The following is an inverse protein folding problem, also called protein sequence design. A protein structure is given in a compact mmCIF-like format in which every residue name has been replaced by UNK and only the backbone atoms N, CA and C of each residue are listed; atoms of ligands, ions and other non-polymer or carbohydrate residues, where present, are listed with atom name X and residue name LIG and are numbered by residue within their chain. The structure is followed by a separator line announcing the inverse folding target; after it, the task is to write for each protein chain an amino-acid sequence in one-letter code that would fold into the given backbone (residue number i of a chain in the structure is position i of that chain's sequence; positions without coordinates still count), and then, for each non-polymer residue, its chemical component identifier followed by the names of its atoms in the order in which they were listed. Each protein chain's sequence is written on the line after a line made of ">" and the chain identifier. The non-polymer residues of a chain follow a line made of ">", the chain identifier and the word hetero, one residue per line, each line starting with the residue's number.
data_IF_272006736463
#
_entry.id   IF_272006736463
#
_cell.length_a   1.000
_cell.length_b   1.000
_cell.length_c   1.000
_cell.angle_alpha   90.00
_cell.angle_beta   90.00
_cell.angle_gamma   90.00
#
_symmetry.space_group_name_H-M   'P 1'
#
loop_
_entity.id
_entity.type
_entity.pdbx_description
1 polymer ?
#
# COMPACT_ATOMS: atom_id res chain seq x y z
N UNK A 1 16.34 -8.56 -18.65
CA UNK A 1 15.23 -7.63 -19.04
C UNK A 1 13.53 -8.12 -18.49
N UNK A 2 12.89 -7.26 -17.87
CA UNK A 2 11.74 -7.33 -17.00
C UNK A 2 10.83 -7.67 -18.52
N UNK A 3 9.39 -8.25 -17.79
CA UNK A 3 8.48 -8.43 -18.64
C UNK A 3 7.25 -8.15 -17.52
N UNK A 4 6.89 -6.87 -17.10
CA UNK A 4 5.83 -6.49 -16.28
C UNK A 4 4.68 -6.19 -16.83
N UNK A 5 3.34 -7.24 -16.67
CA UNK A 5 2.10 -6.41 -16.87
C UNK A 5 1.15 -6.70 -16.17
N UNK A 6 0.29 -5.91 -16.44
CA UNK A 6 -0.97 -5.99 -15.72
C UNK A 6 -1.76 -6.62 -15.04
N UNK A 7 -1.91 -6.71 -13.81
CA UNK A 7 -2.96 -8.01 -13.63
C UNK A 7 -4.23 -7.72 -13.80
N UNK A 8 -5.12 -8.85 -14.12
CA UNK A 8 -6.14 -8.40 -14.85
C UNK A 8 -7.04 -8.66 -13.39
N UNK A 9 -8.51 -7.70 -13.61
CA UNK A 9 -9.66 -7.70 -12.31
C UNK A 9 -9.69 -8.89 -11.90
N UNK A 10 -10.17 -10.26 -12.67
CA UNK A 10 -10.37 -11.47 -12.67
C UNK A 10 -9.54 -12.25 -11.74
N UNK A 11 -7.87 -11.79 -11.81
CA UNK A 11 -6.98 -12.00 -11.00
C UNK A 11 -6.87 -12.01 -9.62
N UNK A 12 -7.52 -10.31 -9.44
CA UNK A 12 -7.36 -9.59 -8.65
C UNK A 12 -8.56 -10.06 -7.35
N UNK A 13 -9.42 -9.74 -8.05
CA UNK A 13 -10.95 -9.86 -7.44
C UNK A 13 -11.13 -11.22 -6.19
N UNK A 14 -10.47 -12.07 -6.59
CA UNK A 14 -10.76 -13.54 -5.74
C UNK A 14 -9.76 -12.76 -3.84
N UNK A 15 -8.83 -12.61 -4.64
CA UNK A 15 -7.47 -12.07 -3.35
C UNK A 15 -7.90 -10.89 -2.83
N UNK A 16 -8.26 -10.00 -3.43
CA UNK A 16 -9.09 -9.14 -2.89
C UNK A 16 -10.15 -9.08 -1.85
N UNK A 17 -11.36 -10.44 -2.20
CA UNK A 17 -11.85 -10.91 -1.33
C UNK A 17 -11.29 -11.50 -0.14
N UNK A 18 -10.56 -12.35 0.02
CA UNK A 18 -9.99 -12.82 0.78
C UNK A 18 -9.01 -11.54 2.19
N UNK A 19 -8.30 -10.64 1.37
CA UNK A 19 -8.02 -9.63 2.25
C UNK A 19 -9.48 -8.78 2.89
N UNK A 20 -10.33 -8.76 2.39
CA UNK A 20 -11.42 -7.77 3.10
C UNK A 20 -11.74 -8.74 4.01
N UNK A 21 -12.43 -10.28 4.10
CA UNK A 21 -12.55 -11.09 5.06
C UNK A 21 -11.59 -10.89 6.17
N UNK A 22 -10.18 -10.65 5.72
CA UNK A 22 -9.33 -11.18 7.21
C UNK A 22 -9.50 -9.53 7.91
N UNK A 23 -9.55 -8.77 6.65
CA UNK A 23 -9.59 -6.89 7.82
C UNK A 23 -10.63 -7.07 8.48
N UNK A 24 -12.35 -7.89 8.25
CA UNK A 24 -13.12 -7.39 8.82
C UNK A 24 -13.26 -8.50 10.08
N UNK A 25 -12.61 -9.51 9.90
CA UNK A 25 -12.13 -10.50 10.83
C UNK A 25 -11.14 -9.57 12.31
N UNK A 26 -10.40 -9.16 11.68
CA UNK A 26 -9.71 -8.21 12.16
C UNK A 26 -9.97 -7.32 13.34
N UNK A 27 -11.16 -6.14 12.36
CA UNK A 27 -11.81 -5.25 13.26
C UNK A 27 -12.72 -5.61 13.93
N UNK A 28 -13.31 -7.09 13.82
CA UNK A 28 -14.41 -7.69 14.79
C UNK A 28 -13.51 -8.04 16.20
N UNK A 29 -12.53 -8.74 15.72
CA UNK A 29 -11.45 -9.22 17.13
C UNK A 29 -11.08 -7.88 18.20
N UNK A 30 -10.78 -6.44 17.60
CA UNK A 30 -10.37 -5.49 17.78
C UNK A 30 -11.24 -4.56 18.74
N UNK A 31 -12.92 -4.57 18.14
CA UNK A 31 -13.39 -3.70 18.31
C UNK A 31 -13.26 -3.42 19.75
N UNK A 32 -13.46 -4.04 20.49
CA UNK A 32 -13.36 -3.98 22.15
C UNK A 32 -12.12 -2.64 22.72
N UNK A 33 -11.03 -3.24 21.96
CA UNK A 33 -9.67 -2.24 21.63
C UNK A 33 -9.53 -0.90 21.38
N UNK A 34 -9.77 -1.01 20.02
CA UNK A 34 -10.21 0.11 19.03
C UNK A 34 -10.66 -0.14 17.98
N UNK A 35 -11.51 0.90 17.28
CA UNK A 35 -11.83 0.89 16.23
C UNK A 35 -10.76 1.36 15.02
N UNK A 36 -10.50 1.19 13.75
CA UNK A 36 -10.34 1.65 12.42
C UNK A 36 -11.12 1.49 11.26
N UNK A 37 -11.09 2.07 10.58
CA UNK A 37 -11.47 2.15 8.76
C UNK A 37 -9.92 1.46 7.86
N UNK A 38 -10.54 1.34 6.71
CA UNK A 38 -9.10 0.78 5.90
C UNK A 38 -9.50 0.86 4.97
N UNK A 39 -8.51 1.35 3.73
CA UNK A 39 -8.53 1.85 2.21
C UNK A 39 -7.21 1.04 1.77
N UNK A 40 -7.85 0.56 0.26
CA UNK A 40 -6.56 -0.20 -0.27
C UNK A 40 -6.12 1.59 -1.09
N UNK A 41 -4.64 1.35 -1.00
CA UNK A 41 -4.16 2.36 -1.70
C UNK A 41 -3.12 1.77 -2.89
N UNK A 42 -2.33 3.22 -3.15
CA UNK A 42 -1.18 2.49 -4.20
C UNK A 42 -1.81 2.07 -5.32
N UNK A 43 -0.81 0.98 -6.14
CA UNK A 43 -1.02 0.15 -7.27
C UNK A 43 -2.62 -0.36 -7.00
N UNK A 44 -3.02 -0.78 -6.35
CA UNK A 44 -4.36 -1.91 -6.25
C UNK A 44 -5.56 -0.69 -6.49
N UNK A 45 -5.99 0.45 -5.50
CA UNK A 45 -6.65 1.25 -5.71
C UNK A 45 -6.64 1.60 -7.56
N UNK A 46 -5.63 1.95 -7.99
CA UNK A 46 -5.17 2.91 -9.55
C UNK A 46 -5.43 2.01 -10.67
N UNK A 47 -5.98 0.43 -10.55
CA UNK A 47 -5.57 -0.72 -11.44
C UNK A 47 -4.65 -0.42 -11.86
N UNK A 48 -3.49 -0.12 -11.50
CA UNK A 48 -2.11 -0.43 -11.81
C UNK A 48 -1.25 -1.41 -11.37
N UNK A 49 -1.55 -2.57 -10.58
CA UNK A 49 -0.68 -3.68 -10.10
C UNK A 49 0.05 -4.54 -11.08
N UNK A 50 1.19 -4.95 -11.00
CA UNK A 50 1.84 -5.37 -12.27
C UNK A 50 2.47 -6.70 -11.22
N UNK A 51 2.52 -7.43 -12.11
CA UNK A 51 3.60 -8.80 -12.09
C UNK A 51 4.97 -8.88 -13.14
N UNK A 52 5.78 -9.39 -12.78
CA UNK A 52 7.25 -10.01 -13.38
C UNK A 52 7.12 -11.37 -14.09
N UNK A 53 6.62 -11.67 -15.50
CA UNK A 53 6.03 -12.82 -15.90
C UNK A 53 7.72 -13.44 -16.37
N UNK A 54 8.80 -13.02 -16.25
CA UNK A 54 9.80 -13.52 -16.72
C UNK A 54 10.66 -13.66 -15.51
N UNK A 55 10.13 -13.80 -14.17
CA UNK A 55 10.84 -13.98 -12.84
C UNK A 55 9.88 -14.12 -11.43
N UNK A 56 10.12 -14.37 -10.38
CA UNK A 56 9.14 -14.35 -8.87
C UNK A 56 8.95 -13.32 -8.50
N UNK A 57 8.58 -12.60 -9.11
CA UNK A 57 8.17 -10.79 -8.56
C UNK A 57 6.37 -11.33 -8.90
N UNK A 58 5.42 -11.20 -7.75
CA UNK A 58 4.60 -11.35 -7.88
C UNK A 58 3.88 -9.99 -7.65
N UNK A 59 2.69 -9.52 -7.30
CA UNK A 59 2.02 -8.10 -7.25
C UNK A 59 1.66 -7.85 -5.92
N UNK A 60 1.69 -6.52 -5.16
CA UNK A 60 1.63 -6.33 -3.88
C UNK A 60 0.16 -5.09 -3.88
N UNK A 61 -0.53 -6.01 -2.70
CA UNK A 61 -1.35 -4.80 -1.95
C UNK A 61 -1.19 -3.57 -1.25
N UNK A 62 -1.53 -2.38 -1.02
CA UNK A 62 -1.21 -1.74 -0.38
C UNK A 62 -2.76 -1.42 0.43
N UNK A 63 -2.55 -1.27 1.64
CA UNK A 63 -3.70 -1.33 2.80
C UNK A 63 -3.39 -0.02 4.09
N UNK A 64 -3.74 1.25 3.96
CA UNK A 64 -4.12 1.96 5.18
C UNK A 64 -5.02 1.29 6.13
N UNK A 65 -4.68 1.21 7.52
CA UNK A 65 -5.38 0.79 8.46
C UNK A 65 -5.43 2.26 9.30
N UNK A 66 -6.85 3.37 8.80
CA UNK A 66 -6.59 4.23 9.55
C UNK A 66 -7.49 4.05 11.05
N UNK A 67 -6.78 4.19 12.35
CA UNK A 67 -6.70 4.24 13.70
C UNK A 67 -7.49 5.33 14.57
N UNK A 68 -8.91 5.15 14.79
CA UNK A 68 -9.95 6.09 15.57
C UNK A 68 -9.08 6.73 16.52
N UNK A 69 -9.83 7.59 17.16
CA UNK A 69 -9.30 8.44 18.39
C UNK A 69 -9.25 7.47 19.86
N UNK A 70 -10.15 6.94 19.54
CA UNK A 70 -10.56 6.14 20.56
C UNK A 70 -9.80 5.00 21.29
N UNK A 71 -8.16 5.05 20.65
CA UNK A 71 -6.90 4.02 20.96
C UNK A 71 -5.79 5.16 21.54
N UNK A 72 -6.11 6.60 21.85
CA UNK A 72 -5.69 7.51 22.93
C UNK A 72 -4.88 6.95 24.09
N UNK A 73 -5.36 6.06 24.60
CA UNK A 73 -4.33 5.23 25.70
C UNK A 73 -3.75 3.93 25.20
N UNK A 74 -3.72 3.86 23.95
CA UNK A 74 -2.27 2.64 23.57
C UNK A 74 -1.18 3.39 22.60
N UNK A 75 -0.05 2.60 23.03
CA UNK A 75 1.05 3.23 22.11
C UNK A 75 0.76 2.69 20.79
N UNK A 76 1.97 3.29 19.98
CA UNK A 76 2.50 2.84 18.83
C UNK A 76 2.53 1.44 18.59
N UNK A 77 3.20 0.97 19.34
CA UNK A 77 3.76 -0.51 19.75
C UNK A 77 2.62 -1.59 20.53
N UNK A 78 1.71 -0.74 20.91
CA UNK A 78 0.78 -2.05 21.45
C UNK A 78 -0.37 -1.95 20.16
N UNK A 79 -1.01 -0.73 19.27
CA UNK A 79 -1.73 -0.74 18.28
C UNK A 79 -1.10 -1.49 17.07
N UNK A 80 -0.02 -1.72 16.85
CA UNK A 80 1.38 -2.17 15.71
C UNK A 80 1.17 -4.03 16.16
N UNK A 81 1.52 -3.86 17.66
CA UNK A 81 1.10 -5.91 18.40
C UNK A 81 -0.27 -6.28 17.52
N UNK A 82 -1.00 -5.65 18.52
CA UNK A 82 -2.57 -6.12 18.08
C UNK A 82 -3.10 -6.87 17.42
N UNK A 83 -2.72 -5.44 16.20
CA UNK A 83 -3.09 -5.61 14.58
C UNK A 83 -2.24 -6.38 13.94
N UNK A 84 -0.73 -6.76 14.51
CA UNK A 84 0.03 -7.77 13.98
C UNK A 84 -0.16 -9.09 14.45
N UNK A 85 -0.87 -9.73 15.80
CA UNK A 85 -1.43 -10.32 16.32
C UNK A 85 -2.59 -11.14 15.61
N UNK A 86 -3.69 -10.27 15.51
CA UNK A 86 -5.32 -10.45 14.74
C UNK A 86 -4.74 -10.81 13.28
N UNK A 87 -4.17 -10.54 12.13
CA UNK A 87 -3.20 -10.53 10.89
C UNK A 87 -3.10 -12.18 11.82
N UNK A 88 -2.08 -12.41 12.27
CA UNK A 88 -1.19 -13.59 12.22
C UNK A 88 -2.85 -14.83 12.53
N UNK A 89 -3.62 -14.22 13.40
CA UNK A 89 -4.68 -15.07 13.56
C UNK A 89 -5.42 -15.37 12.59
N UNK A 90 -6.04 -14.72 11.40
CA UNK A 90 -6.65 -14.64 10.60
C UNK A 90 -6.31 -15.22 9.08
N UNK A 91 -5.10 -14.59 8.53
CA UNK A 91 -4.38 -14.38 7.17
C UNK A 91 -4.05 -16.48 7.57
N UNK A 92 -3.71 -16.91 8.24
CA UNK A 92 -3.28 -18.00 7.96
C UNK A 92 -4.43 -19.25 7.11
N UNK A 93 -5.83 -18.99 7.64
CA UNK A 93 -6.34 -19.62 6.99
C UNK A 93 -6.85 -19.57 5.29
N UNK A 94 -6.42 -18.45 5.02
CA UNK A 94 -6.30 -18.18 3.62
C UNK A 94 -4.74 -18.63 2.64
N UNK A 95 -3.83 -18.83 3.72
CA UNK A 95 -2.86 -19.61 3.31
C UNK A 95 -1.67 -18.37 2.97
N UNK A 96 -2.06 -17.42 3.98
CA UNK A 96 -1.16 -16.77 4.09
C UNK A 96 0.17 -17.06 5.26
N UNK A 97 1.36 -16.58 4.75
CA UNK A 97 2.25 -16.95 6.06
C UNK A 97 2.68 -16.09 6.80
N UNK A 98 3.14 -16.10 8.62
CA UNK A 98 3.19 -15.18 9.21
C UNK A 98 3.51 -14.05 8.88
N UNK A 99 3.31 -12.46 9.53
CA UNK A 99 3.16 -11.36 9.50
C UNK A 99 4.68 -10.81 9.43
N UNK A 100 5.82 -9.87 8.58
CA UNK A 100 6.39 -9.89 8.65
C UNK A 100 6.43 -8.59 9.53
N UNK A 101 6.74 -7.89 10.31
CA UNK A 101 7.01 -6.57 10.80
C UNK A 101 8.10 -5.44 10.05
N UNK A 102 8.16 -5.15 9.38
CA UNK A 102 8.83 -3.96 8.53
C UNK A 102 8.84 -2.33 9.72
N UNK A 103 9.85 -1.25 8.66
CA UNK A 103 10.13 -0.11 9.07
C UNK A 103 8.56 0.35 9.22
N UNK A 104 7.87 0.34 7.99
CA UNK A 104 6.85 1.04 7.76
C UNK A 104 5.26 0.40 8.17
N UNK A 105 5.31 -0.85 7.66
CA UNK A 105 4.46 -2.02 7.27
C UNK A 105 4.17 -3.55 8.14
N UNK A 106 3.20 -3.71 7.82
CA UNK A 106 2.96 -5.30 8.83
C UNK A 106 2.97 -5.85 7.21
N UNK A 107 3.74 -6.85 6.73
CA UNK A 107 3.43 -7.66 4.95
C UNK A 107 3.32 -9.13 5.50
N UNK A 108 1.92 -9.66 4.77
CA UNK A 108 1.84 -10.92 4.89
C UNK A 108 2.07 -11.70 3.22
N UNK A 109 2.14 -12.79 3.46
CA UNK A 109 2.78 -13.58 1.56
C UNK A 109 2.56 -14.70 1.71
N UNK A 110 1.50 -14.63 0.69
CA UNK A 110 0.99 -16.02 -0.42
C UNK A 110 2.13 -16.28 -1.22
N UNK A 111 2.82 -17.67 -1.04
CA UNK A 111 3.45 -18.07 -1.74
C UNK A 111 3.26 -19.56 -2.10
N UNK A 112 3.61 -19.92 -3.76
CA UNK A 112 3.69 -21.17 -4.07
C UNK A 112 4.80 -21.80 -4.30
N UNK A 113 4.90 -22.50 -2.97
CA UNK A 113 5.85 -23.36 -2.70
C UNK A 113 6.68 -24.31 -3.27
N UNK A 114 6.04 -24.73 -4.58
CA UNK A 114 6.19 -25.89 -5.37
C UNK A 114 7.12 -25.24 -6.19
N UNK A 115 6.88 -23.99 -6.87
CA UNK A 115 7.57 -22.92 -7.65
C UNK A 115 8.48 -21.77 -7.04
N UNK A 116 8.77 -21.92 -5.84
CA UNK A 116 9.63 -21.44 -4.82
C UNK A 116 9.41 -19.58 -4.84
N UNK A 117 7.97 -19.34 -5.02
CA UNK A 117 7.58 -17.62 -5.27
C UNK A 117 6.92 -17.16 -5.21
N UNK A 118 6.62 -15.90 -4.74
CA UNK A 118 5.48 -15.12 -3.92
C UNK A 118 4.54 -14.63 -5.31
N UNK A 119 3.28 -15.41 -5.02
CA UNK A 119 2.05 -14.97 -6.00
C UNK A 119 1.50 -13.40 -5.81
N UNK A 120 1.38 -13.50 -4.47
CA UNK A 120 0.87 -11.66 -3.84
C UNK A 120 1.65 -11.94 -2.64
N UNK A 121 1.74 -10.45 -2.24
CA UNK A 121 2.11 -9.86 -0.75
C UNK A 121 0.99 -9.12 -0.33
N UNK A 122 0.24 -8.14 0.71
CA UNK A 122 0.03 -7.33 1.15
C UNK A 122 0.16 -6.48 2.55
N UNK A 123 0.47 -5.12 1.98
CA UNK A 123 0.90 -4.38 2.96
C UNK A 123 0.52 -3.59 3.57
N UNK A 124 0.34 -3.39 5.23
CA UNK A 124 -0.72 -3.09 5.91
C UNK A 124 0.32 -1.60 6.46
N UNK A 125 -0.06 -0.67 6.07
CA UNK A 125 0.27 0.59 6.56
C UNK A 125 -0.75 1.11 8.39
N UNK A 126 -0.47 1.11 9.53
CA UNK A 126 -0.90 2.10 10.54
C UNK A 126 -1.24 3.43 10.12
N UNK A 127 -2.20 4.49 9.92
CA UNK A 127 -1.91 5.73 9.66
C UNK A 127 -3.04 5.97 10.60
N UNK A 128 -2.69 7.43 10.97
CA UNK A 128 -3.57 8.10 11.52
C UNK A 128 -4.09 9.96 10.94
N UNK A 129 -4.89 9.70 10.05
CA UNK A 129 -5.18 10.96 9.14
C UNK A 129 -5.74 12.46 10.31
N UNK A 130 -5.20 13.35 10.17
CA UNK A 130 -5.60 14.51 10.76
C UNK A 130 -5.57 16.06 9.86
N UNK A 131 -6.46 17.27 10.38
CA UNK A 131 -6.28 18.42 10.16
C UNK A 131 -5.17 19.54 11.11
N UNK A 132 -4.52 19.49 10.79
CA UNK A 132 -3.51 20.59 11.53
C UNK A 132 -4.18 21.79 11.85
N UNK A 133 -3.78 22.85 12.73
CA UNK A 133 -4.41 23.89 13.26
C UNK A 133 -4.43 24.72 12.30
N UNK A 134 -3.86 25.15 11.06
CA UNK A 134 -4.03 25.54 9.79
C UNK A 134 -5.03 25.55 8.97
N UNK A 135 -5.83 23.84 9.16
CA UNK A 135 -6.20 23.62 8.39
C UNK A 135 -5.79 22.52 6.78
N UNK A 136 -4.44 22.01 7.14
CA UNK A 136 -3.84 21.29 6.19
C UNK A 136 -4.28 19.99 6.83
N UNK A 137 -4.26 18.88 5.82
CA UNK A 137 -3.99 17.53 5.50
C UNK A 137 -3.08 17.45 6.25
N UNK A 138 -2.86 16.98 7.45
CA UNK A 138 -1.53 15.87 7.88
C UNK A 138 -1.96 14.24 8.03
N UNK A 139 -0.76 13.69 7.94
CA UNK A 139 -1.21 11.68 7.86
C UNK A 139 0.08 11.43 8.96
N UNK A 140 -0.14 10.66 10.26
CA UNK A 140 0.73 10.30 10.70
C UNK A 140 0.86 8.24 10.45
N UNK A 141 2.28 7.70 10.77
CA UNK A 141 2.36 6.70 10.28
C UNK A 141 2.87 5.73 11.65
N UNK A 142 2.94 4.97 11.91
CA UNK A 142 3.25 4.04 12.86
C UNK A 142 4.69 3.86 12.24
N UNK A 143 5.80 3.96 12.59
CA UNK A 143 7.57 3.68 12.26
C UNK A 143 7.84 2.68 13.36
N UNK A 144 8.66 1.42 12.94
CA UNK A 144 9.53 0.95 13.77
C UNK A 144 10.63 0.90 13.46
N UNK A 145 11.87 1.84 14.28
CA UNK A 145 13.16 1.92 14.41
C UNK A 145 13.79 0.81 15.05
N UNK A 146 14.24 0.06 14.17
CA UNK A 146 14.63 -1.66 14.03
C UNK A 146 15.49 -1.26 15.04
N UNK A 147 16.70 -0.69 14.82
CA UNK A 147 17.75 0.04 15.61
C UNK A 147 18.15 0.27 17.09
N UNK A 148 16.65 1.07 17.60
CA UNK A 148 16.27 0.96 19.20
C UNK A 148 15.23 0.25 19.09
N UNK A 149 14.69 -0.69 18.62
CA UNK A 149 13.48 -1.27 19.09
C UNK A 149 12.24 -0.36 19.64
N UNK A 150 12.26 0.46 19.10
CA UNK A 150 11.43 1.99 19.45
C UNK A 150 10.28 1.73 18.48
N UNK A 151 8.92 1.88 18.26
CA UNK A 151 7.70 2.37 17.80
C UNK A 151 7.31 3.33 18.18
N UNK A 152 7.04 4.31 16.95
CA UNK A 152 6.84 6.01 17.01
C UNK A 152 5.78 6.48 15.82
N UNK A 153 5.28 7.18 16.68
CA UNK A 153 4.02 7.89 15.27
C UNK A 153 5.17 9.06 14.32
N UNK A 154 5.04 8.84 13.22
CA UNK A 154 6.43 9.45 12.32
C UNK A 154 5.07 10.67 11.22
N UNK A 155 5.88 11.91 11.34
CA UNK A 155 4.88 12.47 10.05
C UNK A 155 4.96 11.94 8.74
N UNK A 156 4.10 12.07 7.63
CA UNK A 156 4.21 11.84 6.34
C UNK A 156 4.84 13.40 5.53
N UNK A 157 5.76 12.85 5.17
CA UNK A 157 5.73 14.37 4.20
C UNK A 157 4.73 15.24 3.76
N UNK A 158 5.07 16.32 3.95
CA UNK A 158 3.76 17.29 3.58
C UNK A 158 3.74 17.50 1.85
N UNK A 159 2.93 18.12 1.59
CA UNK A 159 2.66 17.41 0.19
C UNK A 159 2.15 16.28 -0.23
N UNK A 160 2.36 15.16 0.64
CA UNK A 160 2.37 13.58 -0.13
C UNK A 160 0.98 13.73 -0.74
N UNK A 161 -0.03 14.35 -1.02
CA UNK A 161 -1.10 14.12 -1.54
C UNK A 161 -1.54 14.87 -2.67
N UNK A 162 -0.56 15.59 -3.40
CA UNK A 162 -0.13 16.26 -4.35
C UNK A 162 -0.42 15.34 -5.15
N UNK A 163 0.27 14.49 -5.47
CA UNK A 163 0.70 13.13 -6.62
C UNK A 163 -0.73 12.63 -6.64
N UNK A 164 -1.87 12.54 -6.30
CA UNK A 164 -3.04 12.08 -6.53
C UNK A 164 -3.65 12.67 -6.82
N UNK A 165 -3.93 14.39 -6.65
CA UNK A 165 -4.82 15.41 -6.89
C UNK A 165 -3.88 15.48 -8.35
N UNK A 166 -2.81 15.46 -8.86
CA UNK A 166 -2.62 15.58 -10.18
C UNK A 166 -2.48 14.19 -11.17
N UNK A 167 -2.63 12.96 -10.90
CA UNK A 167 -3.56 11.75 -11.07
C UNK A 167 -5.00 11.96 -11.34
N UNK A 168 -5.70 12.76 -10.10
CA UNK A 168 -7.26 12.73 -10.56
C UNK A 168 -7.43 13.93 -11.54
N UNK A 169 -6.65 14.96 -11.67
CA UNK A 169 -6.71 15.85 -12.75
C UNK A 169 -6.32 14.96 -14.32
N UNK A 170 -5.29 14.03 -14.43
CA UNK A 170 -5.01 13.11 -15.71
C UNK A 170 -6.39 12.54 -15.72
N UNK A 171 -7.07 11.82 -14.82
CA UNK A 171 -8.06 11.10 -14.81
C UNK A 171 -9.36 12.20 -15.49
N UNK A 172 -10.02 13.08 -14.69
CA UNK A 172 -10.49 13.99 -15.14
C UNK A 172 -10.98 14.76 -16.42
N UNK A 173 -9.65 14.46 -17.34
CA UNK A 173 -9.08 14.76 -18.47
C UNK A 173 -9.04 14.16 -19.86
N UNK A 174 -9.17 12.81 -19.18
CA UNK A 174 -9.16 11.07 -20.04
C UNK A 174 -7.28 10.48 -20.94
N UNK A 175 -6.56 11.40 -19.47
CA UNK A 175 -5.24 10.78 -20.11
C UNK A 175 -4.61 9.56 -19.43
N UNK A 176 -5.68 8.97 -18.37
CA UNK A 176 -5.30 8.11 -17.54
C UNK A 176 -4.58 6.79 -18.48
N UNK A 177 -5.29 6.71 -19.59
CA UNK A 177 -4.56 5.25 -20.20
C UNK A 177 -2.91 5.65 -20.56
N UNK A 178 -2.76 7.02 -20.78
CA UNK A 178 -1.16 7.12 -21.28
C UNK A 178 -0.15 7.14 -20.04
N UNK A 179 -0.95 7.59 -19.03
CA UNK A 179 0.04 7.37 -17.42
C UNK A 179 0.26 5.75 -17.73
N UNK A 180 -0.65 4.84 -17.62
CA UNK A 180 -0.53 3.38 -17.55
C UNK A 180 0.23 2.89 -18.46
N UNK A 181 0.12 3.27 -19.76
CA UNK A 181 1.23 2.79 -20.86
C UNK A 181 2.87 3.20 -20.30
N UNK A 182 3.05 4.82 -20.00
CA UNK A 182 4.23 4.97 -20.15
C UNK A 182 4.58 4.63 -18.58
N UNK A 183 4.14 4.31 -17.41
CA UNK A 183 4.19 3.34 -16.18
C UNK A 183 4.69 2.02 -16.50
N UNK A 184 4.26 1.11 -17.90
CA UNK A 184 4.75 0.49 -17.44
C UNK A 184 6.08 0.05 -18.71
N UNK A 185 6.15 0.86 -19.92
CA UNK A 185 7.41 1.22 -20.30
C UNK A 185 7.94 1.57 -19.96
N UNK A 186 8.34 2.83 -18.65
CA UNK A 186 9.37 2.43 -17.63
C UNK A 186 9.66 1.53 -16.61
N UNK A 187 8.58 0.72 -15.93
CA UNK A 187 8.99 -0.02 -15.41
C UNK A 187 9.48 -1.55 -15.89
N UNK A 188 9.60 -1.74 -17.37
CA UNK A 188 10.19 -2.98 -17.82
C UNK A 188 11.25 -2.25 -18.69
N UNK A 189 11.56 -1.30 -18.97
CA UNK A 189 13.60 -0.34 -19.32
C UNK A 189 14.04 -0.09 -17.91
N UNK A 190 13.51 -0.40 -16.62
CA UNK A 190 14.36 -0.29 -14.99
C UNK A 190 15.22 -0.70 -15.35
N UNK A 191 16.41 -0.63 -15.15
CA UNK A 191 17.61 -0.95 -14.60
C UNK A 191 18.08 -1.24 -13.40
N UNK A 192 17.80 0.31 -12.53
CA UNK A 192 18.18 0.74 -11.79
C UNK A 192 17.43 -0.33 -10.24
N UNK A 193 17.89 -1.09 -9.46
CA UNK A 193 17.45 -1.71 -8.64
C UNK A 193 17.13 -0.61 -7.29
N UNK A 194 17.68 0.67 -7.19
CA UNK A 194 17.48 1.33 -6.20
C UNK A 194 15.97 2.66 -7.06
N UNK A 195 15.63 2.39 -8.01
CA UNK A 195 14.43 3.11 -8.40
C UNK A 195 13.38 2.15 -8.71
N UNK A 196 12.29 2.37 -7.41
CA UNK A 196 10.98 2.02 -6.97
C UNK A 196 9.90 2.14 -7.57
N UNK A 197 8.56 1.64 -7.66
CA UNK A 197 7.81 1.61 -8.33
C UNK A 197 7.10 2.92 -8.48
N UNK A 198 7.33 3.62 -7.19
CA UNK A 198 6.26 4.72 -6.85
C UNK A 198 7.30 6.07 -7.60
N UNK A 199 8.47 5.92 -7.66
CA UNK A 199 9.26 6.80 -8.67
C UNK A 199 9.12 6.97 -9.70
N UNK A 200 9.41 5.96 -10.49
CA UNK A 200 8.44 5.43 -12.09
C UNK A 200 6.93 6.06 -12.10
N UNK A 201 5.92 5.69 -11.15
CA UNK A 201 4.93 6.32 -11.13
C UNK A 201 4.70 7.77 -11.38
N UNK A 202 5.22 8.40 -10.31
CA UNK A 202 5.16 10.26 -10.14
C UNK A 202 6.00 10.21 -11.30
N UNK A 203 7.09 9.62 -11.70
CA UNK A 203 7.57 10.11 -13.15
C UNK A 203 6.62 10.57 -14.14
N UNK A 204 5.49 9.28 -14.25
CA UNK A 204 5.43 9.15 -15.12
C UNK A 204 3.61 10.17 -15.39
N UNK A 205 3.15 10.55 -13.87
CA UNK A 205 2.08 11.63 -13.52
C UNK A 205 3.14 13.05 -14.05
N UNK A 206 4.10 12.72 -13.36
CA UNK A 206 4.59 14.28 -13.92
C UNK A 206 4.53 14.85 -15.51
N UNK A 207 5.22 13.71 -16.09
CA UNK A 207 5.71 13.64 -17.57
C UNK A 207 4.25 13.81 -18.33
N UNK A 208 3.11 13.67 -17.88
CA UNK A 208 1.56 13.60 -18.68
C UNK A 208 0.98 14.90 -18.46
N UNK A 209 1.60 15.75 -16.65
CA UNK A 209 1.43 17.06 -16.84
C UNK A 209 1.74 17.69 -17.24
N UNK A 210 2.94 17.60 -17.83
CA UNK A 210 3.90 18.51 -18.45
C UNK A 210 3.28 18.53 -19.83
N UNK A 211 3.23 17.59 -20.34
CA UNK A 211 2.76 17.18 -21.31
C UNK A 211 1.28 17.98 -21.93
N UNK A 212 -0.09 18.04 -21.24
CA UNK A 212 -1.03 18.36 -21.05
C UNK A 212 -1.18 19.78 -20.60
N UNK A 213 0.15 20.43 -19.93
CA UNK A 213 -0.37 21.82 -19.59
C UNK A 213 -0.73 22.41 -18.15
N UNK A 214 -0.90 20.72 -17.34
CA UNK A 214 -1.14 20.96 -16.11
C UNK A 214 -0.03 21.81 -15.23
N UNK A 215 -0.56 23.11 -14.55
CA UNK A 215 0.33 24.48 -14.24
C UNK A 215 -0.53 23.98 -12.98
N UNK A 216 0.83 24.12 -11.67
CA UNK A 216 0.60 24.45 -9.85
C UNK A 216 0.50 25.75 -9.73
#
# INVERSE_FOLDING_TARGET
>A
MHNFQYVTRKQLSPVKKDLIQIIRSIQNLLHDDFTFQYYFVGSSNRNMMTYDVGTNIGYDFDVNIQVNSTSENLTAKEIKMRIKDAIDKFAIHFGYDNTEDSTRVLTIKFKDRKNSRIVHSCDFAIVNDYIDEDGYKGQQYIHFNKKKNVYIWEEQQKGYYLLDEKADWIKNNGYWQEVRSLYLDKKNRNNDQNKHSRSLYAESIHQICQRYGYYD
#
